data_IF_443349662047
#
_entry.id   IF_443349662047
#
_cell.length_a   1.000
_cell.length_b   1.000
_cell.length_c   1.000
_cell.angle_alpha   90.00
_cell.angle_beta   90.00
_cell.angle_gamma   90.00
#
_symmetry.space_group_name_H-M   'P 1'
#
loop_
_entity.id
_entity.type
_entity.pdbx_description
1 polymer ?
#
# COMPACT_ATOMS: atom_id res chain seq x y z
N UNK A 1 21.31 10.67 -1.75
CA UNK A 1 20.82 9.64 -1.72
C UNK A 1 19.39 9.74 -2.05
N UNK A 2 18.73 8.73 -2.78
CA UNK A 2 17.01 8.36 -3.06
C UNK A 2 16.55 7.62 -1.81
N UNK A 3 15.65 8.72 -1.28
CA UNK A 3 15.30 7.28 0.19
C UNK A 3 13.98 6.73 -0.94
N UNK A 4 14.17 5.64 -0.30
CA UNK A 4 13.36 4.31 -0.73
C UNK A 4 12.56 3.51 0.34
N UNK A 5 11.38 3.33 0.30
CA UNK A 5 10.28 2.72 0.85
C UNK A 5 10.46 1.14 0.24
N UNK A 6 10.00 -0.44 0.87
CA UNK A 6 9.58 -1.60 0.11
C UNK A 6 8.98 -2.11 1.19
N UNK A 7 7.59 -2.56 1.06
CA UNK A 7 7.12 -3.89 1.38
C UNK A 7 6.84 -5.02 0.57
N UNK A 8 7.64 -6.60 0.96
CA UNK A 8 7.25 -7.37 0.07
C UNK A 8 6.57 -8.61 0.93
N UNK A 9 5.54 -9.14 1.08
CA UNK A 9 4.85 -9.88 1.11
C UNK A 9 3.73 -10.87 0.22
N UNK A 10 3.54 -12.28 1.11
CA UNK A 10 2.72 -13.19 0.19
C UNK A 10 1.29 -12.72 0.50
N UNK A 11 0.49 -12.57 -0.58
CA UNK A 11 -0.82 -12.83 0.05
C UNK A 11 -1.92 -14.28 0.48
N UNK A 12 -2.30 -14.41 1.84
CA UNK A 12 -2.75 -15.03 2.16
C UNK A 12 -4.33 -15.28 2.02
N UNK A 13 -5.02 -16.44 2.35
CA UNK A 13 -6.44 -16.57 2.13
C UNK A 13 -7.09 -15.55 2.91
N UNK A 14 -6.63 -14.79 3.68
CA UNK A 14 -7.02 -13.53 5.02
C UNK A 14 -7.16 -12.73 3.84
N UNK A 15 -6.42 -12.35 2.88
CA UNK A 15 -6.49 -11.30 1.80
C UNK A 15 -7.34 -11.02 1.12
N UNK A 16 -8.10 -12.16 0.69
CA UNK A 16 -9.16 -12.57 -0.52
C UNK A 16 -10.38 -12.15 0.26
N UNK A 17 -10.68 -11.18 -0.71
CA UNK A 17 -12.09 -10.20 -0.35
C UNK A 17 -13.23 -10.61 -1.17
N UNK A 18 -12.87 -10.72 -2.24
CA UNK A 18 -14.33 -11.62 -3.33
C UNK A 18 -14.26 -13.10 -3.95
N UNK A 19 -15.25 -13.51 -4.20
CA UNK A 19 -15.46 -15.20 -4.93
C UNK A 19 -13.87 -14.98 -6.05
N UNK A 20 -13.67 -16.41 -5.36
CA UNK A 20 -12.39 -16.79 -6.27
C UNK A 20 -10.81 -16.50 -5.81
N UNK A 21 -10.84 -16.45 -4.66
CA UNK A 21 -10.00 -15.84 -3.96
C UNK A 21 -9.01 -14.69 -4.55
N UNK A 22 -9.98 -13.65 -4.84
CA UNK A 22 -9.78 -12.22 -5.19
C UNK A 22 -9.67 -11.47 -4.05
N UNK A 23 -8.39 -10.61 -4.37
CA UNK A 23 -8.43 -9.29 -3.20
C UNK A 23 -8.11 -8.04 -3.45
N UNK A 24 -9.51 -7.59 -3.21
CA UNK A 24 -9.95 -6.17 -3.10
C UNK A 24 -8.56 -5.13 -3.89
N UNK A 25 -9.00 -4.18 -4.16
CA UNK A 25 -7.92 -2.85 -4.55
C UNK A 25 -7.55 -1.94 -2.84
N UNK A 26 -8.92 -2.20 -1.86
CA UNK A 26 -8.54 -1.57 -0.59
C UNK A 26 -7.48 -2.02 -0.31
N UNK A 27 -6.67 -3.19 -0.33
CA UNK A 27 -5.78 -3.97 0.51
C UNK A 27 -4.33 -3.30 0.05
N UNK A 28 -4.69 -3.32 -1.17
CA UNK A 28 -3.32 -2.39 -2.04
C UNK A 28 -2.71 -0.87 -1.26
N UNK A 29 -4.13 -0.14 -1.18
CA UNK A 29 -4.00 0.76 -0.90
C UNK A 29 -3.71 1.00 0.70
N UNK A 30 -4.21 0.36 1.49
CA UNK A 30 -3.75 -0.11 2.63
C UNK A 30 -1.89 -0.07 2.69
N UNK A 31 -1.47 -0.96 2.09
CA UNK A 31 0.14 -1.35 1.83
C UNK A 31 0.67 -0.16 1.45
N UNK A 32 0.14 0.72 0.58
CA UNK A 32 0.39 1.97 0.06
C UNK A 32 0.96 3.18 1.21
N UNK A 33 -0.57 3.16 2.20
CA UNK A 33 -0.18 4.00 3.46
C UNK A 33 0.99 3.54 3.91
N UNK A 34 1.49 2.43 4.20
CA UNK A 34 2.42 1.91 5.10
C UNK A 34 3.69 2.88 4.58
N UNK A 35 3.74 2.01 3.25
CA UNK A 35 5.12 2.93 2.34
C UNK A 35 5.53 4.15 2.51
N UNK A 36 4.11 4.95 2.47
CA UNK A 36 4.30 6.62 2.79
C UNK A 36 4.43 6.86 3.76
N UNK A 37 3.75 6.29 5.25
CA UNK A 37 4.36 6.62 6.41
C UNK A 37 6.09 6.36 6.46
N UNK A 38 6.64 4.74 6.01
CA UNK A 38 7.84 5.26 6.10
C UNK A 38 8.46 6.25 5.59
N UNK A 39 8.14 6.37 4.80
CA UNK A 39 8.82 7.50 3.88
C UNK A 39 8.78 8.65 4.56
N UNK A 40 7.70 9.55 4.90
CA UNK A 40 7.65 10.64 6.03
C UNK A 40 8.19 10.24 6.92
N UNK A 41 8.40 9.48 7.95
CA UNK A 41 9.31 9.19 8.86
C UNK A 41 10.88 9.28 8.66
N UNK A 42 11.31 8.89 7.36
CA UNK A 42 12.80 9.00 7.01
C UNK A 42 12.80 10.05 6.69
N UNK A 43 12.09 10.78 5.67
CA UNK A 43 12.26 12.12 5.25
C UNK A 43 11.88 13.63 6.68
N UNK A 44 10.80 13.40 6.93
CA UNK A 44 10.65 14.09 8.35
C UNK A 44 10.52 14.31 9.50
N UNK A 45 10.88 12.58 9.86
CA UNK A 45 10.94 12.25 11.57
C UNK A 45 9.42 11.91 12.21
N UNK A 46 8.59 12.07 11.60
CA UNK A 46 7.27 11.86 11.56
C UNK A 46 6.63 10.92 10.55
N UNK A 47 5.50 10.39 11.39
CA UNK A 47 4.31 9.51 10.54
C UNK A 47 3.69 10.21 9.51
N UNK A 48 3.29 11.56 9.88
CA UNK A 48 2.13 12.40 8.77
C UNK A 48 1.12 12.18 8.89
N UNK A 49 0.16 12.33 7.88
CA UNK A 49 -0.91 12.27 7.72
C UNK A 49 -1.38 12.34 6.11
N UNK A 50 -1.68 11.23 5.61
CA UNK A 50 -2.16 10.93 3.97
C UNK A 50 -3.14 11.39 3.78
N UNK A 51 -3.01 12.74 2.67
CA UNK A 51 -4.08 13.69 2.52
C UNK A 51 -5.31 12.86 1.18
N UNK A 52 -4.32 11.78 0.81
CA UNK A 52 -5.23 11.66 -1.16
C UNK A 52 -4.36 11.32 -1.77
N UNK A 53 -5.11 10.02 -2.67
CA UNK A 53 -4.48 9.98 -4.35
C UNK A 53 -4.47 11.06 -4.73
N UNK A 54 -3.96 11.55 -6.31
CA UNK A 54 -4.51 12.27 -7.24
C UNK A 54 -5.33 11.32 -8.21
N UNK A 55 -4.38 9.98 -8.37
CA UNK A 55 -5.27 8.78 -9.45
C UNK A 55 -4.77 7.62 -8.96
N UNK A 56 -5.54 6.50 -8.90
CA UNK A 56 -5.27 5.24 -8.67
C UNK A 56 -5.97 4.40 -9.66
N UNK A 57 -5.30 3.50 -10.05
CA UNK A 57 -5.05 2.64 -11.25
C UNK A 57 -4.73 0.89 -10.89
N UNK A 58 -5.82 0.18 -11.03
CA UNK A 58 -5.51 -1.49 -10.85
C UNK A 58 -5.76 -1.93 -12.52
N UNK A 59 -3.97 -2.10 -12.91
CA UNK A 59 -3.82 -2.34 -14.01
C UNK A 59 -4.08 -4.41 -14.24
N UNK A 60 -3.79 -4.90 -13.10
CA UNK A 60 -3.99 -6.35 -12.90
C UNK A 60 -4.58 -6.70 -11.59
N UNK A 61 -5.47 -8.16 -11.74
CA UNK A 61 -5.73 -8.60 -10.45
C UNK A 61 -4.76 -9.17 -9.55
N UNK A 62 -4.78 -8.81 -8.38
CA UNK A 62 -4.36 -9.87 -7.28
C UNK A 62 -5.49 -10.80 -6.61
#
# INVERSE_FOLDING_TARGET
>A
MTVKSLIRMRMSFHDAHYGGNLVDGARMLNLFGDVATELLIKHDGDEGLFRAYDSVEFLAPV
#
